data_IF_679115505952
#
_entry.id   IF_679115505952
#
_cell.length_a   1.000
_cell.length_b   1.000
_cell.length_c   1.000
_cell.angle_alpha   90.00
_cell.angle_beta   90.00
_cell.angle_gamma   90.00
#
_symmetry.space_group_name_H-M   'P 1'
#
loop_
_entity.id
_entity.type
_entity.pdbx_description
1 polymer ?
#
# COMPACT_ATOMS: atom_id res chain seq x y z
N UNK A 1 -23.70 2.62 -13.91
CA UNK A 1 -22.41 1.88 -13.63
C UNK A 1 -22.03 2.80 -12.62
N UNK A 2 -21.83 1.91 -11.47
CA UNK A 2 -21.49 2.00 -10.67
C UNK A 2 -20.15 2.34 -10.21
N UNK A 3 -19.68 3.69 -9.39
CA UNK A 3 -18.70 4.15 -9.09
C UNK A 3 -17.32 2.57 -9.25
N UNK A 4 -16.60 3.28 -10.23
CA UNK A 4 -15.06 2.42 -10.21
C UNK A 4 -14.58 2.16 -8.50
N UNK A 5 -14.88 1.11 -8.26
CA UNK A 5 -13.90 0.40 -6.77
C UNK A 5 -12.40 0.43 -7.10
N UNK A 6 -11.96 1.04 -7.16
CA UNK A 6 -10.15 1.10 -7.24
C UNK A 6 -9.50 0.99 -5.83
N UNK A 7 -9.29 -0.46 -5.90
CA UNK A 7 -8.15 -1.05 -4.78
C UNK A 7 -7.47 -0.04 -4.89
N UNK A 8 -6.41 0.18 -3.42
CA UNK A 8 -5.46 0.57 -3.50
C UNK A 8 -4.26 -0.30 -3.92
N UNK A 9 -3.23 0.70 -4.18
CA UNK A 9 -1.82 0.33 -4.85
C UNK A 9 -1.01 0.51 -3.26
N UNK A 10 -0.17 -0.71 -3.04
CA UNK A 10 0.31 -1.13 -2.23
C UNK A 10 1.80 -0.55 -2.00
N UNK A 11 2.31 0.54 -1.66
CA UNK A 11 3.55 0.95 -1.22
C UNK A 11 4.26 -0.11 -0.21
N UNK A 12 5.07 -1.15 -0.48
CA UNK A 12 6.17 -1.56 0.17
C UNK A 12 7.41 -0.29 0.43
N UNK A 13 7.64 -0.52 1.77
CA UNK A 13 9.46 0.21 2.16
C UNK A 13 8.36 1.88 2.16
N UNK A 14 6.97 1.86 2.22
CA UNK A 14 6.56 3.30 2.45
C UNK A 14 7.40 4.30 3.08
N UNK A 15 7.93 4.30 3.48
CA UNK A 15 8.51 5.44 5.01
C UNK A 15 9.83 5.37 4.74
N UNK A 16 10.21 4.63 3.42
CA UNK A 16 11.83 4.43 2.96
C UNK A 16 11.80 5.84 2.19
N UNK A 17 13.26 6.17 1.14
CA UNK A 17 13.33 7.29 -0.14
C UNK A 17 12.65 7.30 -0.73
N UNK A 18 12.92 5.74 -1.26
CA UNK A 18 11.60 5.77 -2.61
C UNK A 18 10.30 6.06 -2.09
N UNK A 19 9.54 4.69 -1.17
CA UNK A 19 8.39 4.66 -1.14
C UNK A 19 7.95 5.61 -0.61
N UNK A 20 8.56 7.08 0.08
CA UNK A 20 7.72 8.20 0.67
C UNK A 20 7.21 8.71 -0.60
N UNK A 21 8.54 8.95 -1.70
CA UNK A 21 7.88 9.68 -2.89
C UNK A 21 7.09 8.63 -3.89
N UNK A 22 6.52 7.57 -3.59
CA UNK A 22 5.79 7.36 -4.87
C UNK A 22 4.60 7.50 -3.93
N UNK A 23 4.62 6.86 -2.96
CA UNK A 23 3.32 7.41 -1.93
C UNK A 23 3.14 8.69 -1.94
N UNK A 24 3.28 9.85 -2.11
CA UNK A 24 3.09 11.31 -2.41
C UNK A 24 2.15 11.40 -4.09
N UNK A 25 3.51 10.84 -4.56
CA UNK A 25 2.94 10.88 -6.69
C UNK A 25 1.89 10.18 -6.32
N UNK A 26 1.72 8.91 -5.88
CA UNK A 26 0.20 8.19 -6.03
C UNK A 26 -1.09 9.20 -5.59
N UNK A 27 -0.87 9.38 -4.62
CA UNK A 27 -1.76 10.09 -3.77
C UNK A 27 -1.96 11.40 -4.38
N UNK A 28 -1.51 12.31 -4.91
CA UNK A 28 -1.08 13.51 -5.50
C UNK A 28 -1.58 13.39 -6.81
N UNK A 29 -1.88 12.21 -7.37
CA UNK A 29 -2.45 11.67 -8.79
C UNK A 29 -3.87 11.50 -8.38
N UNK A 30 -4.64 10.97 -7.18
CA UNK A 30 -6.14 10.88 -6.36
C UNK A 30 -5.69 8.98 -6.82
N UNK A 31 -5.00 8.52 -6.65
CA UNK A 31 -4.77 7.38 -7.03
C UNK A 31 -5.18 6.41 -5.33
N UNK A 32 -5.95 5.72 -4.97
CA UNK A 32 -6.00 4.59 -3.62
C UNK A 32 -4.42 4.22 -3.38
N UNK A 33 -4.08 4.39 -2.10
CA UNK A 33 -2.68 4.24 -2.40
C UNK A 33 -2.59 3.53 -0.49
N UNK A 34 -2.12 2.47 -0.16
CA UNK A 34 -2.02 1.91 0.69
C UNK A 34 -0.27 1.60 1.09
N UNK A 35 0.11 2.24 2.51
CA UNK A 35 1.43 1.87 2.85
C UNK A 35 1.97 0.65 3.91
N UNK A 36 2.48 0.02 2.93
CA UNK A 36 3.17 -1.22 3.42
C UNK A 36 4.46 -1.07 4.19
N UNK A 37 4.53 -0.81 5.49
CA UNK A 37 5.95 -0.82 6.39
C UNK A 37 5.36 -1.86 7.92
N UNK A 38 6.38 -2.09 8.54
CA UNK A 38 6.41 -2.83 10.05
C UNK A 38 5.80 -2.51 11.09
N UNK A 39 5.55 -0.42 11.06
CA UNK A 39 4.57 0.46 11.84
C UNK A 39 3.56 0.64 11.32
N UNK A 40 3.16 0.02 9.77
CA UNK A 40 1.59 0.38 9.39
C UNK A 40 0.45 -0.41 9.85
N UNK A 41 -1.11 -0.26 9.65
CA UNK A 41 -1.86 -0.94 10.14
C UNK A 41 -2.54 -1.04 8.59
N UNK A 42 -3.26 -2.29 8.59
CA UNK A 42 -2.32 -3.74 9.13
C UNK A 42 -0.49 -3.31 8.59
N UNK A 43 0.14 -4.02 9.02
CA UNK A 43 1.44 -4.31 9.40
C UNK A 43 1.84 -5.08 8.37
N UNK A 44 2.85 -4.80 7.45
CA UNK A 44 3.63 -5.63 6.79
C UNK A 44 5.18 -5.79 7.05
N UNK A 45 5.49 -6.95 7.55
CA UNK A 45 6.64 -7.54 7.64
C UNK A 45 7.42 -8.39 7.07
N UNK A 46 8.86 -8.30 6.28
CA UNK A 46 9.40 -9.36 5.43
C UNK A 46 10.09 -10.65 6.13
N UNK A 47 9.70 -10.47 7.36
CA UNK A 47 10.47 -11.34 8.29
C UNK A 47 9.34 -12.33 8.95
N UNK A 48 7.80 -12.00 8.99
CA UNK A 48 6.56 -12.55 9.18
C UNK A 48 5.20 -12.67 8.26
N UNK A 49 5.33 -13.49 7.40
CA UNK A 49 4.62 -13.99 6.19
C UNK A 49 2.86 -13.96 6.88
N UNK A 50 2.75 -14.32 7.75
CA UNK A 50 1.52 -14.36 8.91
C UNK A 50 0.75 -12.69 8.23
N UNK A 51 2.09 -11.40 8.23
CA UNK A 51 1.25 -10.32 8.06
C UNK A 51 0.75 -9.83 6.92
N UNK A 52 1.46 -10.57 5.65
CA UNK A 52 0.98 -10.46 4.06
C UNK A 52 -0.60 -10.11 3.81
N UNK A 53 -0.95 -11.35 3.77
CA UNK A 53 -2.17 -11.42 3.33
C UNK A 53 -3.67 -10.53 3.94
N UNK A 54 -3.23 -9.90 4.89
CA UNK A 54 -3.95 -8.67 5.43
C UNK A 54 -3.91 -7.49 4.33
N UNK A 55 -2.62 -7.21 4.25
CA UNK A 55 -1.59 -5.70 3.52
C UNK A 55 -1.75 -5.97 1.83
N UNK A 56 -2.06 -6.94 1.54
CA UNK A 56 -2.32 -7.72 0.13
C UNK A 56 -4.45 -7.94 -0.26
N UNK A 57 -4.75 -7.95 0.96
CA UNK A 57 -6.58 -7.88 0.78
C UNK A 57 -6.50 -6.57 0.05
N UNK A 58 -8.12 -6.52 -0.78
CA UNK A 58 -7.94 -5.71 -1.79
C UNK A 58 -6.94 -4.53 -2.35
N UNK A 59 -5.65 -4.90 -2.78
CA UNK A 59 -4.42 -4.37 -3.30
C UNK A 59 -4.46 -4.77 -4.86
N UNK A 60 -4.84 -3.44 -5.29
CA UNK A 60 -4.47 -3.83 -7.34
C UNK A 60 -3.00 -3.91 -7.90
N UNK A 61 -2.17 -3.37 -6.93
CA UNK A 61 -1.11 -3.91 -7.58
C UNK A 61 -0.04 -2.93 -6.29
N UNK A 62 1.02 -3.72 -6.39
CA UNK A 62 2.69 -3.66 -5.29
C UNK A 62 3.73 -2.81 -6.14
#
# INVERSE_FOLDING_TARGET
MSANEQKPVLVLGATGRTGRRVLERLSNAGRPVRAGSRSATPPFDWTEPATWPAVLADTEAV
#
